data_IF_611400449452
#
_entry.id   IF_611400449452
#
_cell.length_a   1.000
_cell.length_b   1.000
_cell.length_c   1.000
_cell.angle_alpha   90.00
_cell.angle_beta   90.00
_cell.angle_gamma   90.00
#
_symmetry.space_group_name_H-M   'P 1'
#
loop_
_entity.id
_entity.type
_entity.pdbx_description
1 polymer ?
#
# COMPACT_ATOMS: atom_id res chain seq x y z
N UNK A 1 17.44 -23.33 -72.60
CA UNK A 1 17.95 -24.52 -71.40
C UNK A 1 17.95 -23.74 -70.17
N UNK A 2 17.10 -24.07 -68.91
CA UNK A 2 17.32 -23.04 -67.83
C UNK A 2 18.55 -23.26 -66.83
N UNK A 3 19.55 -22.04 -66.84
CA UNK A 3 20.41 -21.52 -66.20
C UNK A 3 20.31 -21.25 -64.71
N UNK A 4 19.95 -21.70 -63.80
CA UNK A 4 19.19 -21.29 -62.35
C UNK A 4 20.06 -20.07 -61.62
N UNK A 5 19.71 -19.08 -61.10
CA UNK A 5 20.79 -18.44 -60.33
C UNK A 5 20.46 -18.66 -58.65
N UNK A 6 21.35 -18.80 -57.83
CA UNK A 6 21.23 -19.09 -56.58
C UNK A 6 21.09 -18.11 -56.12
N UNK A 7 20.15 -17.30 -55.79
CA UNK A 7 19.99 -16.61 -54.52
C UNK A 7 20.18 -16.71 -53.04
N UNK A 8 21.10 -16.32 -52.84
CA UNK A 8 21.54 -16.74 -51.25
C UNK A 8 20.45 -15.53 -50.22
N UNK A 9 20.19 -15.84 -49.97
CA UNK A 9 18.64 -15.06 -48.90
C UNK A 9 19.71 -14.87 -47.20
N UNK A 10 20.11 -14.00 -47.17
CA UNK A 10 20.68 -13.75 -46.00
C UNK A 10 19.59 -12.80 -45.27
N UNK A 11 19.13 -14.02 -44.09
CA UNK A 11 18.32 -13.94 -42.96
C UNK A 11 18.55 -13.04 -42.28
N UNK A 12 18.51 -11.59 -42.40
CA UNK A 12 18.52 -10.74 -40.81
C UNK A 12 17.47 -11.47 -39.83
N UNK A 13 18.41 -11.81 -39.12
CA UNK A 13 17.92 -12.27 -37.42
C UNK A 13 17.93 -10.75 -37.16
N UNK A 14 16.43 -10.14 -36.95
CA UNK A 14 15.81 -9.14 -36.08
C UNK A 14 15.46 -9.78 -34.92
N UNK A 15 16.65 -9.20 -33.88
CA UNK A 15 16.84 -9.17 -32.76
C UNK A 15 15.49 -8.74 -32.24
N UNK A 16 14.62 -9.08 -31.84
CA UNK A 16 13.40 -8.24 -31.27
C UNK A 16 14.02 -7.44 -30.20
N UNK A 17 14.37 -6.27 -29.73
CA UNK A 17 14.82 -6.09 -28.55
C UNK A 17 13.43 -5.85 -27.67
N UNK A 18 13.37 -6.57 -26.46
CA UNK A 18 12.63 -6.56 -25.64
C UNK A 18 11.73 -4.98 -25.54
N UNK A 19 10.75 -5.35 -25.39
CA UNK A 19 9.50 -3.65 -25.35
C UNK A 19 9.74 -3.93 -23.74
N UNK A 20 10.92 -2.73 -23.33
CA UNK A 20 11.11 -2.55 -21.98
C UNK A 20 9.46 -1.66 -22.39
N UNK A 21 8.29 -2.13 -21.17
CA UNK A 21 7.41 -1.39 -20.66
C UNK A 21 7.69 0.13 -20.73
N UNK A 22 7.28 1.44 -21.51
CA UNK A 22 7.46 2.87 -21.56
C UNK A 22 7.97 2.97 -19.74
N UNK A 23 9.28 4.01 -19.80
CA UNK A 23 9.95 3.76 -18.61
C UNK A 23 9.06 5.16 -17.94
N UNK A 24 8.38 4.73 -16.97
CA UNK A 24 7.39 5.00 -16.22
C UNK A 24 8.41 6.12 -15.46
N UNK A 25 7.22 7.31 -15.39
CA UNK A 25 7.88 8.32 -14.67
C UNK A 25 7.67 8.09 -12.93
N UNK A 26 9.05 8.51 -12.18
CA UNK A 26 8.52 8.34 -10.48
C UNK A 26 7.07 8.36 -10.12
N UNK A 27 6.50 9.53 -10.53
CA UNK A 27 5.50 9.86 -10.15
C UNK A 27 4.07 8.72 -10.32
N UNK A 28 3.64 8.01 -12.11
CA UNK A 28 3.20 6.78 -12.02
C UNK A 28 3.72 5.90 -11.37
N UNK A 29 4.99 5.40 -11.46
CA UNK A 29 5.17 4.16 -10.84
C UNK A 29 4.87 4.53 -8.84
N UNK A 30 5.27 5.33 -7.98
CA UNK A 30 4.41 5.83 -6.83
C UNK A 30 3.17 5.82 -6.87
N UNK A 31 1.93 6.13 -8.03
CA UNK A 31 0.99 6.21 -7.79
C UNK A 31 0.28 4.52 -7.89
N UNK A 32 0.99 3.71 -8.99
CA UNK A 32 0.93 2.16 -8.85
C UNK A 32 1.07 1.34 -7.40
N UNK A 33 2.26 2.02 -6.59
CA UNK A 33 2.67 1.32 -5.12
C UNK A 33 1.63 1.63 -4.27
N UNK A 34 0.90 3.29 -4.67
CA UNK A 34 0.05 3.18 -3.20
C UNK A 34 -1.70 3.46 -3.68
N UNK A 35 -1.89 3.05 -5.03
CA UNK A 35 -3.31 1.81 -5.27
C UNK A 35 -3.12 0.74 -5.14
N UNK A 36 -2.14 0.19 -5.44
CA UNK A 36 -1.60 -1.33 -4.51
C UNK A 36 -2.02 -1.59 -3.38
N UNK A 37 -1.63 -0.71 -2.67
CA UNK A 37 -1.21 -1.08 -1.00
C UNK A 37 -2.38 -0.20 -0.40
N UNK A 38 -2.51 0.71 -0.62
CA UNK A 38 -3.77 1.85 0.20
C UNK A 38 -5.26 1.18 -0.15
N UNK A 39 -5.57 0.93 -1.77
CA UNK A 39 -6.61 0.94 -2.23
C UNK A 39 -6.96 -0.49 -2.63
N UNK A 40 -5.58 -1.17 -2.56
CA UNK A 40 -5.75 -2.44 -2.67
C UNK A 40 -6.37 -2.51 -4.69
N UNK A 41 -6.23 -2.35 -5.55
CA UNK A 41 -6.55 -2.24 -6.54
C UNK A 41 -6.14 -3.10 -7.52
N UNK A 42 -7.17 -4.11 -8.10
CA UNK A 42 -6.17 -5.06 -8.27
C UNK A 42 -5.54 -4.73 -9.88
N UNK A 43 -5.88 -4.12 -10.18
CA UNK A 43 -5.48 -3.47 -11.71
C UNK A 43 -4.24 -2.56 -11.52
N UNK A 44 -4.06 -1.64 -10.28
CA UNK A 44 -2.87 -1.54 -10.44
C UNK A 44 -2.12 -2.52 -9.50
N UNK A 45 -2.54 -3.58 -8.32
CA UNK A 45 -1.01 -4.94 -8.56
C UNK A 45 -0.95 -5.23 -9.87
N UNK A 46 -1.62 -5.46 -10.73
CA UNK A 46 -1.21 -6.11 -12.31
C UNK A 46 -0.31 -5.28 -12.61
N UNK A 47 -0.58 -4.16 -12.91
CA UNK A 47 0.63 -3.50 -13.38
C UNK A 47 1.73 -3.22 -13.06
N UNK A 48 1.63 -3.01 -11.69
CA UNK A 48 2.71 -2.75 -10.41
C UNK A 48 3.73 -4.40 -10.81
N UNK A 49 3.11 -5.48 -10.65
CA UNK A 49 4.02 -6.57 -10.80
C UNK A 49 4.83 -6.46 -12.05
N UNK A 50 3.96 -6.09 -13.18
CA UNK A 50 3.97 -6.43 -14.33
C UNK A 50 5.34 -5.39 -14.69
N UNK A 51 5.29 -4.33 -13.98
CA UNK A 51 6.17 -2.83 -13.89
C UNK A 51 7.52 -3.42 -13.74
N UNK A 52 7.53 -4.36 -12.10
CA UNK A 52 8.42 -4.62 -11.43
C UNK A 52 9.04 -6.03 -11.87
N UNK A 53 8.40 -6.64 -12.49
CA UNK A 53 8.95 -8.10 -12.53
C UNK A 53 10.54 -8.97 -13.75
N UNK A 54 10.20 -7.88 -14.74
CA UNK A 54 11.98 -7.76 -15.28
C UNK A 54 13.55 -6.83 -14.63
N UNK A 55 13.17 -6.09 -13.62
CA UNK A 55 14.23 -5.71 -12.70
C UNK A 55 14.00 -6.70 -11.38
N UNK A 56 12.97 -7.37 -11.04
CA UNK A 56 13.25 -8.54 -9.91
C UNK A 56 14.07 -10.01 -10.56
N UNK A 57 13.71 -10.45 -11.75
CA UNK A 57 14.25 -11.11 -12.48
C UNK A 57 15.72 -11.31 -12.41
N UNK A 58 16.22 -9.94 -12.91
CA UNK A 58 17.77 -9.07 -12.92
C UNK A 58 18.40 -9.89 -11.65
N UNK A 59 17.35 -9.36 -10.34
CA UNK A 59 18.00 -8.97 -8.66
C UNK A 59 17.69 -10.56 -8.13
N UNK A 60 17.28 -11.92 -9.10
CA UNK A 60 17.02 -12.89 -8.70
C UNK A 60 16.11 -12.88 -7.14
N UNK A 61 15.00 -12.65 -8.05
CA UNK A 61 14.24 -12.40 -7.20
C UNK A 61 12.89 -13.38 -7.80
N UNK A 62 12.00 -14.18 -6.95
CA UNK A 62 11.03 -14.55 -7.34
C UNK A 62 9.43 -14.69 -7.41
N UNK A 63 8.52 -14.32 -8.34
CA UNK A 63 7.30 -14.20 -8.30
C UNK A 63 6.98 -12.44 -8.20
N UNK A 64 5.89 -12.13 -7.84
CA UNK A 64 5.68 -10.92 -7.92
C UNK A 64 5.70 -10.11 -6.76
N UNK A 65 5.39 -8.91 -6.61
CA UNK A 65 5.48 -7.85 -5.56
C UNK A 65 4.45 -8.11 -4.69
N UNK A 66 3.61 -7.98 -5.32
CA UNK A 66 2.17 -8.21 -4.36
C UNK A 66 1.23 -9.12 -5.18
N UNK A 67 -0.16 -9.90 -4.38
CA UNK A 67 -0.78 -10.75 -4.63
C UNK A 67 -1.50 -9.87 -4.34
N UNK A 68 -2.89 -9.83 -5.27
CA UNK A 68 -4.16 -9.29 -5.15
C UNK A 68 -5.11 -9.91 -4.17
N UNK A 69 -4.52 -11.59 -3.99
CA UNK A 69 -5.31 -12.45 -3.60
C UNK A 69 -5.46 -12.34 -1.91
N UNK A 70 -4.09 -11.94 -1.74
CA UNK A 70 -3.28 -12.18 -0.62
C UNK A 70 -3.58 -10.53 0.48
N UNK A 71 -4.09 -9.68 -0.41
CA UNK A 71 -4.46 -8.07 0.00
C UNK A 71 -6.18 -8.31 0.66
N UNK A 72 -6.63 -9.01 -0.25
CA UNK A 72 -8.34 -9.35 -0.19
C UNK A 72 -8.26 -10.19 1.06
N UNK A 73 -7.48 -11.28 1.14
CA UNK A 73 -7.45 -12.27 2.30
C UNK A 73 -7.26 -11.31 3.61
N UNK A 74 -5.96 -10.71 3.58
CA UNK A 74 -5.95 -9.41 4.80
C UNK A 74 -6.80 -8.86 5.15
N UNK A 75 -7.62 -8.17 4.12
CA UNK A 75 -8.37 -7.17 4.97
C UNK A 75 -9.70 -8.34 5.32
N UNK A 76 -9.70 -9.79 4.81
CA UNK A 76 -10.85 -10.11 5.71
C UNK A 76 -10.21 -10.49 7.11
N UNK A 77 -9.57 -11.26 7.34
CA UNK A 77 -8.71 -11.50 8.64
C UNK A 77 -8.34 -9.74 9.15
N UNK A 78 -8.09 -9.04 8.78
CA UNK A 78 -7.78 -7.65 9.81
C UNK A 78 -8.80 -7.49 11.01
N UNK A 79 -9.91 -7.65 10.81
CA UNK A 79 -10.79 -7.51 12.09
C UNK A 79 -10.52 -8.57 12.65
N UNK A 80 -10.67 -9.71 12.70
CA UNK A 80 -10.19 -10.57 13.93
C UNK A 80 -9.21 -10.58 14.07
N UNK A 81 -8.18 -10.78 13.50
CA UNK A 81 -6.64 -10.16 14.28
C UNK A 81 -6.25 -8.99 15.56
N UNK A 82 -6.79 -7.92 14.65
CA UNK A 82 -7.02 -6.93 15.29
C UNK A 82 -7.42 -6.47 16.56
N UNK A 83 -8.97 -7.48 16.80
CA UNK A 83 -9.63 -7.63 17.90
C UNK A 83 -9.01 -8.14 18.94
N UNK A 84 -8.04 -9.18 18.68
CA UNK A 84 -7.26 -9.82 19.80
C UNK A 84 -6.23 -9.27 20.13
N UNK A 85 -5.51 -8.45 19.52
CA UNK A 85 -4.18 -7.38 19.99
C UNK A 85 -5.46 -6.71 20.54
N UNK A 86 -6.34 -5.76 20.42
CA UNK A 86 -6.39 -4.82 20.97
C UNK A 86 -7.27 -5.06 22.55
N UNK A 87 -8.03 -6.54 22.67
CA UNK A 87 -8.71 -6.99 23.49
C UNK A 87 -7.15 -7.10 24.56
N UNK A 88 -5.92 -7.75 24.33
CA UNK A 88 -4.93 -7.81 25.25
C UNK A 88 -4.23 -6.87 25.89
N UNK A 89 -5.03 -5.78 25.51
CA UNK A 89 -4.70 -4.63 26.24
C UNK A 89 -5.42 -4.26 27.54
N UNK A 90 -6.78 -4.78 27.75
CA UNK A 90 -7.73 -4.74 28.89
C UNK A 90 -7.60 -5.91 29.45
N UNK A 91 -7.94 -5.73 30.89
CA UNK A 91 -8.09 -6.72 31.94
C UNK A 91 -8.97 -8.21 31.34
N UNK A 92 -8.54 -9.28 31.70
CA UNK A 92 -9.28 -10.30 31.34
C UNK A 92 -10.62 -10.36 31.32
N UNK A 93 -10.74 -9.89 32.61
CA UNK A 93 -12.51 -10.03 33.16
C UNK A 93 -13.12 -8.91 31.83
N UNK A 94 -12.74 -7.97 31.35
CA UNK A 94 -13.40 -6.99 30.44
C UNK A 94 -13.44 -7.52 28.87
N UNK A 95 -12.29 -8.57 28.39
CA UNK A 95 -12.57 -8.87 27.23
C UNK A 95 -13.50 -9.44 26.66
N UNK A 96 -13.89 -10.45 27.40
CA UNK A 96 -15.65 -11.02 27.02
C UNK A 96 -16.61 -10.06 26.42
N UNK A 97 -16.37 -9.00 27.37
CA UNK A 97 -17.78 -8.12 27.58
C UNK A 97 -17.52 -7.09 26.18
N UNK A 98 -15.51 -6.63 25.84
CA UNK A 98 -15.58 -5.71 25.10
C UNK A 98 -15.45 -6.46 23.67
N UNK A 99 -15.42 -7.54 23.36
CA UNK A 99 -14.89 -7.92 21.95
C UNK A 99 -16.48 -7.51 21.19
N UNK A 100 -17.66 -7.59 21.23
CA UNK A 100 -18.01 -6.78 20.16
C UNK A 100 -18.07 -5.50 19.97
N UNK A 101 -17.94 -4.88 20.96
CA UNK A 101 -17.54 -3.64 20.65
C UNK A 101 -16.32 -3.20 19.77
N UNK A 102 -14.77 -3.60 20.08
CA UNK A 102 -14.37 -3.97 19.60
C UNK A 102 -13.91 -4.68 17.75
N UNK A 103 -14.53 -5.72 17.75
CA UNK A 103 -14.83 -5.63 16.35
C UNK A 103 -15.86 -4.75 15.67
N UNK A 104 -16.60 -4.18 16.01
CA UNK A 104 -17.02 -3.60 14.81
C UNK A 104 -16.20 -2.02 14.69
N UNK A 105 -15.59 -1.80 16.01
CA UNK A 105 -14.24 -0.93 16.08
C UNK A 105 -13.41 -0.58 14.69
N UNK A 106 -12.91 -2.17 14.52
CA UNK A 106 -11.96 -2.95 13.50
C UNK A 106 -12.66 -3.07 12.31
N UNK A 107 -14.03 -3.09 12.08
CA UNK A 107 -14.59 -3.07 10.38
C UNK A 107 -14.93 -1.82 10.49
N UNK A 108 -14.95 -1.03 11.01
CA UNK A 108 -15.47 0.74 10.44
C UNK A 108 -13.86 1.33 10.42
N UNK A 109 -13.29 0.81 11.03
CA UNK A 109 -11.57 1.14 10.68
C UNK A 109 -11.57 0.75 9.36
N UNK A 110 -11.39 -0.41 9.22
CA UNK A 110 -11.23 -0.87 7.90
C UNK A 110 -11.91 -0.33 6.72
N UNK A 111 -13.06 -0.36 6.75
CA UNK A 111 -14.37 0.42 5.92
C UNK A 111 -13.86 1.88 5.78
N UNK A 112 -13.37 2.46 6.73
CA UNK A 112 -12.65 4.02 6.87
C UNK A 112 -11.51 3.72 5.84
N UNK A 113 -10.77 2.44 5.88
CA UNK A 113 -9.48 2.66 5.26
C UNK A 113 -9.53 2.50 3.90
N UNK A 114 -10.88 1.49 3.44
CA UNK A 114 -11.53 1.37 2.05
C UNK A 114 -11.41 2.36 1.30
N UNK A 115 -12.46 3.55 1.94
CA UNK A 115 -12.81 4.82 1.35
C UNK A 115 -11.32 5.95 1.33
N UNK A 116 -10.33 5.54 1.56
CA UNK A 116 -8.89 6.21 1.69
C UNK A 116 -9.21 6.70 0.38
N UNK A 117 -8.75 8.08 -0.33
CA UNK A 117 -8.38 8.28 -1.98
C UNK A 117 -6.74 8.83 -1.81
N UNK A 118 -5.73 8.09 -2.45
CA UNK A 118 -4.38 9.27 -2.42
C UNK A 118 -4.63 9.26 -4.21
N UNK A 119 -3.42 10.26 -4.54
CA UNK A 119 -2.85 10.25 -5.63
C UNK A 119 -1.27 11.51 -5.28
N UNK A 120 -0.95 10.70 -5.94
CA UNK A 120 0.52 11.12 -6.50
C UNK A 120 0.63 12.29 -7.04
N UNK A 121 1.03 13.30 -6.62
CA UNK A 121 1.35 15.11 -6.66
C UNK A 121 2.42 15.48 -8.31
N UNK A 122 3.86 15.42 -7.40
CA UNK A 122 4.95 16.43 -7.53
C UNK A 122 6.00 15.10 -7.89
N UNK A 123 7.00 14.54 -8.56
CA UNK A 123 8.39 14.34 -8.07
C UNK A 123 9.29 15.43 -7.88
N UNK A 124 10.27 15.16 -6.82
CA UNK A 124 11.74 15.98 -7.18
C UNK A 124 12.66 15.34 -8.39
N UNK A 125 13.03 16.48 -8.82
CA UNK A 125 14.28 16.00 -9.89
C UNK A 125 15.55 14.64 -9.15
N UNK A 126 15.79 13.86 -10.20
CA UNK A 126 16.19 12.61 -9.80
C UNK A 126 17.60 13.02 -9.11
N UNK A 127 17.87 12.47 -8.53
CA UNK A 127 19.45 12.86 -7.50
C UNK A 127 20.56 11.42 -7.76
N UNK A 128 21.24 11.39 -8.18
CA UNK A 128 21.85 10.44 -8.59
C UNK A 128 23.12 10.09 -7.70
N UNK A 129 23.36 9.13 -6.55
CA UNK A 129 24.65 8.97 -5.90
C UNK A 129 25.03 7.39 -6.41
N UNK A 130 26.85 7.36 -6.23
CA UNK A 130 26.97 5.94 -5.72
C UNK A 130 26.41 4.82 -7.02
N UNK A 131 26.10 5.45 -8.29
CA UNK A 131 25.51 4.11 -9.46
C UNK A 131 24.26 4.25 -9.16
N UNK A 132 23.00 5.07 -8.12
CA UNK A 132 21.78 4.84 -7.76
C UNK A 132 21.36 6.46 -8.22
N UNK A 133 19.94 6.09 -8.58
CA UNK A 133 18.70 7.58 -8.70
C UNK A 133 18.05 7.56 -7.50
N UNK A 134 17.65 8.60 -6.95
CA UNK A 134 16.94 8.43 -6.45
C UNK A 134 15.31 9.65 -6.29
N UNK A 135 14.59 9.45 -6.02
CA UNK A 135 13.51 10.55 -6.30
C UNK A 135 12.46 10.47 -5.45
N UNK A 136 11.89 11.58 -5.14
CA UNK A 136 10.78 11.51 -3.58
C UNK A 136 9.68 12.52 -4.37
N UNK A 137 7.88 11.40 -4.26
CA UNK A 137 7.14 12.19 -4.95
C UNK A 137 6.41 12.03 -3.91
N UNK A 138 6.00 13.50 -3.90
CA UNK A 138 4.92 14.00 -2.73
C UNK A 138 3.57 13.46 -3.50
N UNK A 139 2.46 13.18 -2.23
CA UNK A 139 1.29 12.73 -2.28
C UNK A 139 0.31 13.40 -0.99
N UNK A 140 -0.70 12.93 -1.80
CA UNK A 140 -1.79 13.10 -1.10
C UNK A 140 -3.30 12.55 -0.70
N UNK A 141 -4.08 11.97 0.50
CA UNK A 141 -4.87 11.49 0.56
C UNK A 141 -5.76 12.06 1.50
N UNK A 142 -7.08 11.74 1.03
CA UNK A 142 -8.44 11.98 1.58
C UNK A 142 -8.63 10.62 2.44
N UNK A 143 -8.31 11.02 4.04
CA UNK A 143 -8.26 10.08 5.39
C UNK A 143 -9.83 10.18 6.30
N UNK A 144 -10.52 9.74 6.78
CA UNK A 144 -11.02 9.93 7.85
C UNK A 144 -10.63 10.91 8.81
N UNK A 145 -11.54 11.61 9.06
CA UNK A 145 -11.32 12.90 10.30
C UNK A 145 -11.43 12.26 11.40
N UNK A 146 -10.70 12.03 12.20
CA UNK A 146 -11.09 11.35 13.85
C UNK A 146 -10.05 12.60 14.65
N UNK A 147 -10.55 13.08 15.97
CA UNK A 147 -10.12 13.47 16.61
C UNK A 147 -8.69 13.49 17.83
N UNK A 148 -8.97 11.70 17.56
CA UNK A 148 -8.11 10.86 17.71
C UNK A 148 -7.70 9.70 16.76
N UNK A 149 -6.71 8.97 16.98
CA UNK A 149 -6.51 7.80 16.25
C UNK A 149 -7.14 6.98 17.11
N UNK A 150 -7.38 5.86 16.21
CA UNK A 150 -8.31 4.86 17.02
C UNK A 150 -6.77 3.88 17.75
N UNK A 151 -5.30 3.57 17.20
CA UNK A 151 -4.86 3.00 18.67
C UNK A 151 -4.49 3.86 19.80
N UNK A 152 -4.71 5.20 19.62
CA UNK A 152 -3.77 5.88 20.88
C UNK A 152 -5.40 6.18 21.13
N UNK A 153 -6.20 5.99 21.26
CA UNK A 153 -7.34 6.04 21.82
C UNK A 153 -7.81 4.94 22.89
N UNK A 154 -7.76 3.84 22.39
CA UNK A 154 -7.64 2.07 22.38
C UNK A 154 -6.87 2.38 23.62
N UNK A 155 -5.76 2.53 23.79
CA UNK A 155 -4.58 2.48 24.65
C UNK A 155 -5.04 3.33 25.68
N UNK A 156 -5.10 4.48 25.33
CA UNK A 156 -5.91 5.47 26.42
C UNK A 156 -6.92 4.62 27.49
N UNK A 157 -7.33 4.56 26.97
CA UNK A 157 -8.83 3.83 27.37
C UNK A 157 -8.59 2.70 28.32
N UNK A 158 -8.11 1.50 27.69
CA UNK A 158 -7.39 0.14 28.67
C UNK A 158 -6.53 0.67 30.01
N UNK A 159 -5.59 2.00 29.63
CA UNK A 159 -5.05 2.86 30.79
C UNK A 159 -6.29 3.63 31.77
N UNK A 160 -7.33 3.93 31.58
CA UNK A 160 -8.41 4.26 31.95
C UNK A 160 -8.83 3.88 33.53
N UNK A 161 -9.23 2.46 33.72
CA UNK A 161 -9.37 1.64 34.55
C UNK A 161 -11.24 2.15 34.45
N UNK A 162 -11.30 2.02 33.12
CA UNK A 162 -13.27 1.81 32.87
C UNK A 162 -13.99 0.76 33.37
N UNK A 163 -14.87 0.90 33.47
CA UNK A 163 -15.48 -0.35 33.89
C UNK A 163 -16.03 -0.96 32.52
N UNK A 164 -16.52 -1.99 32.61
CA UNK A 164 -17.42 -2.81 30.82
C UNK A 164 -18.34 -1.63 30.23
N UNK A 165 -18.88 -1.26 30.81
CA UNK A 165 -19.97 -0.40 30.18
C UNK A 165 -19.23 0.69 29.87
N UNK A 166 -18.36 1.58 30.50
CA UNK A 166 -17.82 2.75 29.93
C UNK A 166 -16.71 2.13 28.87
N UNK A 167 -15.90 1.51 28.95
CA UNK A 167 -14.95 1.01 28.13
C UNK A 167 -15.31 0.61 26.85
N UNK A 168 -17.32 0.11 26.71
CA UNK A 168 -17.66 0.01 25.48
C UNK A 168 -18.50 1.01 25.00
N UNK A 169 -19.06 2.16 25.84
CA UNK A 169 -19.03 2.77 25.26
C UNK A 169 -18.51 4.11 24.86
N UNK A 170 -17.21 3.92 24.95
CA UNK A 170 -15.97 4.96 24.44
C UNK A 170 -15.49 4.26 23.30
N UNK A 171 -15.61 2.72 23.14
CA UNK A 171 -15.36 2.48 22.24
C UNK A 171 -16.56 2.75 20.90
N UNK A 172 -17.61 2.53 21.40
CA UNK A 172 -18.94 2.72 20.63
C UNK A 172 -18.50 4.33 20.69
N UNK A 173 -18.17 5.43 20.81
CA UNK A 173 -17.87 6.80 20.41
C UNK A 173 -16.44 7.13 19.14
N UNK A 174 -15.54 5.84 20.00
CA UNK A 174 -14.56 6.15 19.02
C UNK A 174 -14.71 5.57 17.38
N UNK A 175 -15.80 4.45 17.40
CA UNK A 175 -16.21 4.18 16.27
C UNK A 175 -16.91 5.03 15.43
N UNK A 176 -17.65 5.69 16.15
CA UNK A 176 -18.49 6.72 15.46
C UNK A 176 -17.68 7.61 14.23
N UNK A 177 -16.63 7.90 14.65
CA UNK A 177 -15.56 9.14 13.80
C UNK A 177 -15.49 8.43 12.89
N UNK A 178 -14.74 6.91 12.70
CA UNK A 178 -14.73 5.98 11.85
C UNK A 178 -15.26 5.80 10.51
N UNK A 179 -17.08 5.68 11.08
CA UNK A 179 -18.13 5.89 10.52
C UNK A 179 -18.51 7.39 9.73
N UNK A 180 -18.05 8.32 9.99
CA UNK A 180 -17.92 9.39 9.52
C UNK A 180 -17.45 9.54 7.90
N UNK A 181 -18.35 10.63 7.13
CA UNK A 181 -17.59 10.76 5.98
C UNK A 181 -16.98 12.39 6.36
N UNK A 182 -16.51 12.69 7.21
CA UNK A 182 -16.08 13.77 7.36
C UNK A 182 -14.60 13.40 6.82
N UNK A 183 -13.95 13.72 6.12
CA UNK A 183 -12.07 13.69 5.65
C UNK A 183 -11.12 15.18 6.27
N UNK A 184 -9.88 14.44 6.52
CA UNK A 184 -8.87 15.44 6.01
C UNK A 184 -7.94 15.29 5.07
N UNK A 185 -6.98 15.75 4.59
CA UNK A 185 -6.28 15.96 3.86
C UNK A 185 -4.70 15.56 4.58
N UNK A 186 -3.67 14.08 4.46
CA UNK A 186 -2.88 13.86 4.60
C UNK A 186 -1.82 13.87 3.78
N UNK A 187 -0.54 14.54 3.55
CA UNK A 187 0.32 14.61 2.81
C UNK A 187 1.63 13.84 3.07
N UNK A 188 2.50 13.12 2.24
CA UNK A 188 3.74 12.55 2.64
C UNK A 188 4.78 12.57 1.30
N UNK A 189 5.76 11.97 1.41
CA UNK A 189 6.83 11.61 0.37
C UNK A 189 6.76 9.94 -0.08
N UNK A 190 6.78 9.67 -0.86
CA UNK A 190 6.76 8.55 -1.48
C UNK A 190 8.43 8.23 -1.63
N UNK A 191 9.49 7.87 -1.27
CA UNK A 191 10.47 7.36 -1.86
C UNK A 191 10.73 6.16 -3.07
N UNK A 192 11.44 6.70 -4.17
CA UNK A 192 11.97 5.57 -4.94
C UNK A 192 13.41 5.38 -5.15
N UNK A 193 13.76 4.42 -5.41
CA UNK A 193 15.56 4.37 -5.97
C UNK A 193 15.30 3.56 -7.35
N UNK A 194 16.44 3.99 -8.10
CA UNK A 194 16.60 2.71 -8.96
C UNK A 194 18.24 2.90 -9.54
N UNK A 195 18.44 1.64 -9.84
CA UNK A 195 20.10 1.50 -10.53
C UNK A 195 20.38 3.01 -11.94
N UNK A 196 21.29 3.22 -11.60
CA UNK A 196 21.49 4.66 -13.02
C UNK A 196 21.54 4.14 -14.20
N UNK A 197 21.71 2.64 -14.37
CA UNK A 197 21.34 2.13 -15.70
C UNK A 197 20.01 1.14 -15.65
N UNK A 198 19.57 0.78 -14.49
CA UNK A 198 18.19 0.20 -14.63
C UNK A 198 17.17 0.74 -15.18
N UNK A 199 16.24 0.00 -15.39
CA UNK A 199 15.11 0.75 -16.25
C UNK A 199 13.80 0.36 -15.16
N UNK A 200 14.01 0.11 -13.90
CA UNK A 200 12.84 -0.04 -12.60
C UNK A 200 12.79 1.06 -11.74
N UNK A 201 12.13 2.03 -11.60
CA UNK A 201 11.47 2.62 -10.20
C UNK A 201 10.97 1.54 -9.13
N UNK A 202 11.66 1.96 -8.40
CA UNK A 202 11.52 0.68 -7.23
C UNK A 202 11.34 1.50 -5.20
N UNK A 203 10.54 0.95 -4.63
CA UNK A 203 10.49 1.19 -3.10
C UNK A 203 10.30 0.07 -2.71
N UNK A 204 11.64 -0.32 -2.16
CA UNK A 204 11.85 -2.46 -1.35
C UNK A 204 10.81 -2.14 0.31
N UNK A 205 10.70 -0.61 0.67
CA UNK A 205 9.97 -0.92 1.54
C UNK A 205 9.05 0.19 1.64
N UNK A 206 7.76 -0.01 0.36
CA UNK A 206 7.09 0.77 0.17
C UNK A 206 5.70 1.09 1.45
N UNK A 207 5.59 0.12 2.31
CA UNK A 207 4.96 0.09 3.40
C UNK A 207 5.36 1.60 4.37
N UNK A 208 6.05 1.44 4.92
CA UNK A 208 7.18 2.55 5.21
C UNK A 208 7.03 3.81 5.14
N UNK A 209 6.53 4.33 3.88
CA UNK A 209 6.28 6.05 3.32
C UNK A 209 4.36 5.87 3.24
N UNK A 210 3.62 4.83 4.08
CA UNK A 210 2.05 5.21 4.22
C UNK A 210 1.61 4.31 5.86
N UNK A 211 2.80 4.39 6.10
CA UNK A 211 2.63 3.75 8.00
C UNK A 211 1.83 4.74 8.60
N UNK A 212 1.91 6.15 8.41
CA UNK A 212 1.29 7.29 9.24
C UNK A 212 0.11 7.35 8.75
N UNK A 213 -0.32 7.05 7.45
CA UNK A 213 -1.59 6.82 7.14
C UNK A 213 -2.18 5.53 7.51
N UNK A 214 -1.92 4.28 7.54
CA UNK A 214 -2.25 3.21 8.14
C UNK A 214 -2.71 3.35 9.88
N UNK A 215 -1.64 3.69 10.66
CA UNK A 215 -1.92 4.73 11.91
C UNK A 215 -3.14 5.24 12.07
N UNK A 216 -3.69 5.93 10.80
CA UNK A 216 -4.37 6.83 10.79
C UNK A 216 -6.06 6.20 10.85
N UNK A 217 -6.09 4.99 10.22
CA UNK A 217 -6.44 4.30 9.63
C UNK A 217 -7.52 3.29 10.60
#
# INVERSE_FOLDING_TARGET
MFTTALVLAASTVSVARPVFAEEMTPVNVADLYIKTIINHDESSVNSLNNYLRPARKIAGQTGDFASFADLVKADKEYPDDMTKDILELFPAQLQPALKPSVMELMKSVLNAKNRTECKSLTSRQAKSNGGMQTSLVKFECQVVKVPERWPAAVQRLAGSKCSAQECQKEIQNIRKFYESSATQTWRGEFPLAREKNGSAWRNDFPREALDEIWDLI
#
